data_IF_355471403563
#
_entry.id   IF_355471403563
#
_cell.length_a   1.000
_cell.length_b   1.000
_cell.length_c   1.000
_cell.angle_alpha   90.00
_cell.angle_beta   90.00
_cell.angle_gamma   90.00
#
_symmetry.space_group_name_H-M   'P 1'
#
loop_
_entity.id
_entity.type
_entity.pdbx_description
1 polymer ?
#
# COMPACT_ATOMS: atom_id res chain seq x y z
N UNK A 1 14.65 -6.85 -5.35
CA UNK A 1 14.63 -7.93 -6.54
C UNK A 1 14.16 -6.61 -7.72
N UNK A 2 12.98 -6.15 -7.45
CA UNK A 2 12.66 -4.86 -7.85
C UNK A 2 13.57 -3.41 -7.99
N UNK A 3 13.59 -3.18 -6.37
CA UNK A 3 14.68 -2.30 -6.30
C UNK A 3 15.79 -2.20 -6.66
N UNK A 4 16.85 -3.43 -6.74
CA UNK A 4 17.98 -3.44 -6.92
C UNK A 4 18.23 -3.45 -8.44
N UNK A 5 16.80 -3.83 -9.51
CA UNK A 5 16.65 -3.53 -10.87
C UNK A 5 16.67 -1.92 -10.90
N UNK A 6 15.74 -1.41 -10.07
CA UNK A 6 14.93 0.09 -10.40
C UNK A 6 16.34 1.13 -9.71
N UNK A 7 17.35 0.58 -9.12
CA UNK A 7 18.20 1.49 -8.34
C UNK A 7 19.60 1.49 -8.50
N UNK A 8 19.89 0.17 -9.55
CA UNK A 8 21.41 -0.61 -9.61
C UNK A 8 22.72 0.59 -9.68
N UNK A 9 22.54 2.00 -10.08
CA UNK A 9 23.28 2.50 -10.28
C UNK A 9 23.74 3.44 -9.02
N UNK A 10 22.32 3.88 -8.21
CA UNK A 10 22.72 4.36 -6.77
C UNK A 10 23.25 3.01 -5.49
N UNK A 11 22.46 1.57 -5.61
CA UNK A 11 23.42 1.01 -4.99
C UNK A 11 24.42 0.59 -5.72
N UNK A 12 25.05 0.91 -6.72
CA UNK A 12 26.93 0.73 -7.03
C UNK A 12 27.59 1.85 -6.37
N UNK A 13 26.45 2.88 -5.32
CA UNK A 13 27.26 4.27 -5.20
C UNK A 13 27.16 3.41 -3.70
N UNK A 14 27.40 4.70 -2.56
CA UNK A 14 27.14 4.66 -1.04
C UNK A 14 25.89 4.22 -0.36
N UNK A 15 25.11 3.94 -1.43
CA UNK A 15 23.82 3.78 -0.58
C UNK A 15 23.58 1.96 0.32
N UNK A 16 23.41 2.43 1.45
CA UNK A 16 23.35 1.19 2.15
C UNK A 16 21.88 -0.01 2.26
N UNK A 17 22.32 -0.93 1.88
CA UNK A 17 20.98 -1.86 1.63
C UNK A 17 21.18 -2.48 3.32
N UNK A 18 19.55 -2.13 3.97
CA UNK A 18 19.47 -2.45 5.26
C UNK A 18 18.60 -3.28 4.98
N UNK A 19 18.71 -4.94 6.05
CA UNK A 19 18.12 -6.02 6.07
C UNK A 19 17.03 -5.86 6.92
N UNK A 20 16.90 -4.98 8.28
CA UNK A 20 15.73 -4.61 9.38
C UNK A 20 15.73 -2.99 9.56
N UNK A 21 14.82 -2.47 9.29
CA UNK A 21 14.59 -0.65 9.63
C UNK A 21 15.41 -0.61 11.24
N UNK A 22 15.40 -1.20 12.08
CA UNK A 22 16.20 -0.53 13.27
C UNK A 22 17.58 -0.40 12.76
N UNK A 23 18.22 -0.92 11.45
CA UNK A 23 19.76 -0.88 10.88
C UNK A 23 20.19 0.57 10.41
N UNK A 24 18.69 1.51 10.16
CA UNK A 24 19.07 2.41 9.56
C UNK A 24 19.74 3.74 10.26
N UNK A 25 20.31 4.36 9.83
CA UNK A 25 21.51 5.07 10.13
C UNK A 25 21.10 6.47 9.94
N UNK A 26 21.21 7.89 11.09
CA UNK A 26 21.18 9.19 10.57
C UNK A 26 22.60 9.25 9.43
N UNK A 27 21.68 10.74 8.58
CA UNK A 27 23.10 10.82 7.09
C UNK A 27 22.98 9.84 6.76
N UNK A 28 22.73 8.47 6.52
CA UNK A 28 23.18 7.49 5.61
C UNK A 28 22.33 6.88 4.97
N UNK A 29 22.14 7.31 3.11
CA UNK A 29 21.26 6.67 2.33
C UNK A 29 21.68 5.94 2.04
N UNK A 30 20.31 5.34 1.92
CA UNK A 30 19.92 3.50 2.48
C UNK A 30 18.56 3.45 1.85
N UNK A 31 18.83 1.79 1.52
CA UNK A 31 17.20 1.16 0.80
C UNK A 31 16.97 0.09 2.33
N UNK A 32 15.52 0.30 2.57
CA UNK A 32 14.91 -0.57 3.14
C UNK A 32 13.62 -1.38 2.41
N UNK A 33 13.38 -2.30 3.30
CA UNK A 33 12.26 -2.81 2.28
C UNK A 33 11.47 -3.79 3.86
N UNK A 34 9.81 -3.21 3.81
CA UNK A 34 8.65 -3.25 4.76
C UNK A 34 7.65 -3.19 4.10
N UNK A 35 6.79 -2.97 5.28
CA UNK A 35 5.11 -3.06 5.02
C UNK A 35 4.38 -1.92 5.46
N UNK A 36 3.81 -0.97 4.19
CA UNK A 36 3.15 0.18 4.79
C UNK A 36 2.34 0.19 5.80
N UNK A 37 2.38 0.99 6.44
CA UNK A 37 1.23 0.94 8.04
C UNK A 37 0.64 2.26 7.22
N UNK A 38 -0.66 2.80 6.99
CA UNK A 38 -1.16 4.21 6.71
C UNK A 38 -2.06 4.22 8.38
N UNK A 39 -1.49 5.31 9.20
CA UNK A 39 -2.20 5.81 10.27
C UNK A 39 -3.52 6.80 9.45
N UNK A 40 -4.66 6.68 9.54
CA UNK A 40 -6.05 6.88 9.13
C UNK A 40 -6.79 7.95 10.17
N UNK A 41 -6.41 9.61 9.83
CA UNK A 41 -7.29 9.79 10.83
C UNK A 41 -8.56 9.79 11.16
N UNK A 42 -9.32 9.49 9.90
CA UNK A 42 -10.95 9.15 10.20
C UNK A 42 -11.19 7.23 10.18
N UNK A 43 -10.40 7.21 10.41
CA UNK A 43 -10.66 5.21 10.83
C UNK A 43 -11.17 5.16 12.38
N UNK A 44 -12.42 4.57 11.92
CA UNK A 44 -12.89 4.29 13.17
C UNK A 44 -11.82 3.48 14.06
N UNK A 45 -11.72 4.05 15.51
CA UNK A 45 -11.23 2.57 16.38
C UNK A 45 -12.53 1.48 17.33
N UNK A 46 -11.96 0.24 17.21
CA UNK A 46 -13.33 -0.13 18.04
C UNK A 46 -13.33 0.46 19.82
N UNK A 47 -12.51 1.03 20.21
CA UNK A 47 -12.44 1.35 21.61
C UNK A 47 -13.16 2.82 21.59
N UNK A 48 -13.13 3.56 20.63
CA UNK A 48 -14.00 4.75 20.25
C UNK A 48 -15.53 4.46 20.30
N UNK A 49 -16.19 3.25 19.16
CA UNK A 49 -17.08 3.02 19.24
C UNK A 49 -17.95 2.21 20.81
N UNK A 50 -16.43 1.70 21.91
CA UNK A 50 -17.58 1.45 22.78
C UNK A 50 -17.63 2.28 23.74
N UNK A 51 -16.44 3.58 23.63
CA UNK A 51 -16.82 4.83 24.30
C UNK A 51 -18.41 5.22 23.56
N UNK A 52 -18.31 4.99 22.61
CA UNK A 52 -19.97 5.80 22.17
C UNK A 52 -21.08 4.89 22.88
N UNK A 53 -21.20 3.69 22.78
CA UNK A 53 -22.11 2.94 23.68
C UNK A 53 -22.15 3.00 25.12
N UNK A 54 -21.08 3.78 25.42
CA UNK A 54 -21.24 4.10 26.86
C UNK A 54 -21.54 6.04 26.71
N UNK A 55 -21.81 6.76 26.33
CA UNK A 55 -22.21 7.87 26.34
C UNK A 55 -20.45 8.74 26.61
N UNK A 56 -19.76 8.46 25.68
CA UNK A 56 -18.58 9.46 26.32
C UNK A 56 -17.83 9.85 25.49
N UNK A 57 -18.39 9.72 23.75
CA UNK A 57 -17.75 10.18 22.68
C UNK A 57 -19.00 10.73 22.05
N UNK A 58 -18.64 11.49 20.70
CA UNK A 58 -20.16 12.34 19.87
C UNK A 58 -20.27 10.75 19.07
N UNK A 59 -21.37 10.96 18.07
CA UNK A 59 -21.46 9.60 16.76
C UNK A 59 -21.10 10.51 15.75
N UNK A 60 -20.10 9.96 15.43
CA UNK A 60 -19.41 9.89 14.07
C UNK A 60 -20.42 9.33 12.73
N UNK A 61 -21.02 10.01 11.61
CA UNK A 61 -21.57 9.37 10.57
C UNK A 61 -20.92 8.28 9.80
N UNK A 62 -21.49 7.69 8.93
CA UNK A 62 -21.00 6.60 8.13
C UNK A 62 -20.30 7.20 6.95
N UNK A 63 -18.92 7.43 7.10
CA UNK A 63 -18.12 7.90 6.11
C UNK A 63 -18.01 7.10 4.45
N UNK A 64 -18.06 8.04 3.43
CA UNK A 64 -17.95 6.97 2.49
C UNK A 64 -16.37 6.58 1.81
N UNK A 65 -15.66 7.32 2.42
CA UNK A 65 -14.61 6.64 2.29
C UNK A 65 -13.36 7.36 3.98
N UNK A 66 -12.57 6.54 4.49
CA UNK A 66 -11.89 7.21 5.56
C UNK A 66 -10.59 7.75 5.56
N UNK A 67 -10.16 8.53 3.93
CA UNK A 67 -8.99 9.00 3.74
C UNK A 67 -9.26 10.83 4.07
N UNK A 68 -8.24 10.93 4.71
CA UNK A 68 -7.53 12.27 5.15
C UNK A 68 -6.43 13.16 4.87
N UNK A 69 -6.46 14.10 4.51
CA UNK A 69 -5.33 14.93 4.57
C UNK A 69 -4.40 14.65 5.06
N UNK A 70 -4.92 14.48 7.01
CA UNK A 70 -3.94 14.19 7.97
C UNK A 70 -3.52 12.75 7.74
N UNK A 71 -3.51 12.11 7.00
CA UNK A 71 -3.38 10.61 6.91
C UNK A 71 -2.04 10.53 6.72
N UNK A 72 -1.15 9.58 7.68
CA UNK A 72 0.34 9.43 7.67
C UNK A 72 0.81 8.08 7.37
N UNK A 73 2.17 8.11 6.71
CA UNK A 73 2.45 6.58 6.54
C UNK A 73 3.91 6.15 7.34
N UNK A 74 3.68 5.16 7.91
CA UNK A 74 4.64 4.27 8.45
C UNK A 74 5.18 3.29 7.66
N UNK A 75 6.68 2.62 8.06
CA UNK A 75 7.01 1.46 7.41
C UNK A 75 6.91 0.21 8.82
N UNK A 76 6.90 -0.64 8.26
CA UNK A 76 6.56 -1.64 9.61
C UNK A 76 7.84 -3.06 9.09
N UNK A 77 8.12 -3.22 10.06
CA UNK A 77 8.79 -4.98 9.92
C UNK A 77 8.82 -5.44 11.33
N UNK A 78 9.65 -7.04 11.79
CA UNK A 78 9.41 -7.50 12.79
C UNK A 78 10.46 -6.72 13.89
N UNK A 79 11.41 -5.59 13.34
CA UNK A 79 11.95 -5.23 14.42
C UNK A 79 11.85 -3.72 14.54
N UNK A 80 10.32 -3.10 14.24
CA UNK A 80 9.82 -2.23 14.39
C UNK A 80 8.59 -1.23 13.61
N UNK A 81 8.41 -0.48 13.79
CA UNK A 81 7.89 0.96 12.63
C UNK A 81 8.64 2.43 12.83
N UNK A 82 8.90 2.79 11.59
CA UNK A 82 9.28 4.27 11.58
C UNK A 82 8.25 5.23 10.38
N UNK A 83 8.14 6.41 11.27
CA UNK A 83 7.33 7.58 10.38
C UNK A 83 8.22 7.81 9.00
N UNK A 84 7.18 7.78 8.07
CA UNK A 84 7.97 8.30 6.51
C UNK A 84 7.45 9.69 6.23
N UNK A 85 8.38 10.21 5.70
CA UNK A 85 8.57 11.57 5.32
C UNK A 85 8.89 11.38 3.69
N UNK A 86 8.89 13.02 3.32
CA UNK A 86 9.46 13.00 1.98
C UNK A 86 8.58 14.55 1.10
N UNK A 87 9.53 14.92 0.26
CA UNK A 87 9.11 15.94 -0.83
C UNK A 87 7.55 15.77 -1.44
N UNK A 88 6.73 16.77 -1.62
CA UNK A 88 5.56 16.78 -2.29
C UNK A 88 5.57 16.03 -3.38
N UNK A 89 5.27 15.31 -3.22
CA UNK A 89 4.88 14.31 -4.34
C UNK A 89 5.57 12.85 -4.42
N UNK A 90 6.24 13.00 -3.68
CA UNK A 90 7.48 11.49 -3.50
C UNK A 90 6.27 10.18 -2.85
N UNK A 91 5.61 10.38 -1.81
CA UNK A 91 4.71 9.69 -1.56
C UNK A 91 3.48 10.11 -1.72
N UNK A 92 2.29 9.37 -2.22
CA UNK A 92 1.06 9.37 -2.48
C UNK A 92 0.31 8.95 -1.16
N UNK A 93 0.23 9.64 -0.62
CA UNK A 93 -0.21 8.90 0.78
C UNK A 93 -1.68 8.30 0.58
N UNK A 94 -2.90 9.91 0.35
CA UNK A 94 -3.93 9.16 -0.37
C UNK A 94 -3.80 7.83 -0.72
N UNK A 95 -3.31 7.44 -2.13
CA UNK A 95 -3.48 6.57 -3.02
C UNK A 95 -2.97 4.93 -2.71
N UNK A 96 -2.09 5.38 -1.23
CA UNK A 96 -1.32 3.75 -0.62
C UNK A 96 -2.62 3.23 0.32
N UNK A 97 -2.28 2.13 0.70
CA UNK A 97 -3.29 1.51 1.70
C UNK A 97 -2.38 0.73 2.58
N UNK A 98 -2.26 0.67 3.93
CA UNK A 98 -2.19 -0.51 4.88
C UNK A 98 -2.13 -1.80 4.17
N UNK A 99 -0.59 -2.47 4.68
CA UNK A 99 -0.29 -3.97 3.98
C UNK A 99 0.37 -4.17 2.62
N UNK A 100 0.22 -2.69 2.43
CA UNK A 100 1.77 -2.89 1.12
C UNK A 100 2.99 -3.17 1.39
N UNK A 101 3.53 -3.97 0.67
CA UNK A 101 5.44 -4.53 0.61
C UNK A 101 5.78 -3.38 -0.07
N UNK A 102 6.61 -2.36 0.41
CA UNK A 102 7.48 -1.48 -0.54
C UNK A 102 9.33 -1.79 -0.37
N UNK A 103 9.92 -1.37 -1.69
CA UNK A 103 11.32 -0.57 -0.94
C UNK A 103 11.03 0.96 -0.64
N UNK A 104 11.57 1.20 0.16
CA UNK A 104 11.86 2.72 -0.17
C UNK A 104 13.76 3.26 -0.25
N UNK A 105 13.67 3.77 -0.48
CA UNK A 105 15.16 4.70 -0.87
C UNK A 105 14.88 5.94 -0.58
N UNK A 106 15.75 5.92 0.52
CA UNK A 106 15.99 7.47 1.31
C UNK A 106 17.10 7.49 2.58
N UNK A 107 16.81 8.69 3.69
CA UNK A 107 17.60 8.66 4.58
C UNK A 107 16.53 9.18 6.14
N UNK A 108 17.42 8.37 7.16
CA UNK A 108 16.87 8.84 8.48
C UNK A 108 17.25 10.48 8.64
N UNK A 109 15.83 10.58 9.21
CA UNK A 109 16.37 12.27 9.20
C UNK A 109 16.64 12.18 11.41
N UNK A 110 17.05 13.87 11.53
CA UNK A 110 17.54 13.57 12.80
C UNK A 110 16.43 13.35 13.96
N UNK A 111 14.72 13.92 12.95
CA UNK A 111 14.10 13.56 14.37
C UNK A 111 13.53 12.24 14.33
N UNK A 112 14.27 10.90 13.67
CA UNK A 112 14.15 9.67 13.68
C UNK A 112 12.63 9.20 12.80
N UNK A 113 12.81 9.57 11.83
CA UNK A 113 12.21 9.84 10.51
C UNK A 113 12.63 9.21 9.18
N UNK A 114 11.64 8.26 8.47
CA UNK A 114 12.83 8.07 7.16
C UNK A 114 11.76 9.00 5.85
N UNK A 115 13.32 10.34 5.23
CA UNK A 115 12.35 10.96 4.29
C UNK A 115 12.80 10.19 3.08
N UNK A 116 11.77 9.98 1.89
CA UNK A 116 11.92 8.91 1.39
C UNK A 116 12.21 9.85 0.22
N UNK A 117 12.83 9.72 -0.76
CA UNK A 117 13.13 10.26 -1.96
C UNK A 117 12.65 9.01 -3.12
N UNK A 118 12.73 7.77 -2.83
CA UNK A 118 11.73 7.32 -4.23
C UNK A 118 11.29 5.82 -3.37
N UNK A 119 10.24 5.30 -4.14
CA UNK A 119 9.74 3.76 -3.86
C UNK A 119 9.96 2.76 -4.80
N UNK A 120 9.48 1.80 -4.58
CA UNK A 120 8.97 0.95 -5.51
C UNK A 120 8.07 -0.63 -4.80
N UNK A 121 7.47 -1.09 -5.29
CA UNK A 121 6.72 -2.15 -5.56
C UNK A 121 7.15 -3.21 -5.77
N UNK A 122 7.13 -4.69 -5.15
CA UNK A 122 6.96 -5.28 -6.21
C UNK A 122 7.58 -5.94 -7.49
N UNK A 123 6.01 -5.26 -8.53
CA UNK A 123 6.38 -5.35 -9.56
C UNK A 123 5.49 -6.65 -10.05
N UNK A 124 5.02 -6.88 -11.38
CA UNK A 124 4.38 -8.14 -11.41
C UNK A 124 5.43 -9.34 -11.88
N UNK A 125 4.79 -10.32 -11.34
CA UNK A 125 5.54 -11.48 -11.77
C UNK A 125 6.04 -12.00 -13.24
N UNK A 126 7.21 -12.57 -13.27
CA UNK A 126 7.67 -12.81 -15.11
C UNK A 126 6.29 -13.49 -15.19
N UNK A 127 5.51 -12.95 -16.31
CA UNK A 127 4.15 -13.92 -17.03
C UNK A 127 4.86 -15.17 -17.42
N UNK A 128 3.25 -16.40 -17.09
CA UNK A 128 4.29 -17.91 -17.47
C UNK A 128 4.07 -18.03 -18.67
N UNK A 129 4.74 -18.83 -19.67
CA UNK A 129 4.62 -18.94 -20.85
C UNK A 129 3.00 -19.57 -21.32
N UNK A 130 2.77 -18.62 -22.26
CA UNK A 130 1.39 -18.91 -22.60
C UNK A 130 0.70 -20.13 -22.96
N UNK A 131 0.15 -20.66 -22.14
CA UNK A 131 -0.67 -22.24 -22.47
C UNK A 131 -1.18 -22.09 -23.93
N UNK A 132 -0.31 -22.16 -24.94
CA UNK A 132 -1.36 -22.38 -25.97
C UNK A 132 -2.68 -22.95 -26.15
N UNK A 133 -3.56 -22.23 -26.05
CA UNK A 133 -4.85 -22.63 -26.34
C UNK A 133 -5.39 -23.01 -27.71
N UNK A 134 -4.68 -24.40 -27.76
CA UNK A 134 -5.46 -24.57 -29.48
C UNK A 134 -7.00 -24.65 -29.49
N UNK A 135 -6.96 -23.24 -29.92
CA UNK A 135 -8.62 -23.52 -30.27
C UNK A 135 -8.33 -23.98 -31.55
N UNK A 136 -8.98 -25.52 -31.28
CA UNK A 136 -9.03 -26.00 -32.24
C UNK A 136 -10.48 -25.70 -33.20
N UNK A 137 -10.65 -24.73 -34.21
CA UNK A 137 -11.17 -23.65 -35.20
C UNK A 137 -11.57 -25.06 -35.64
N UNK A 138 -13.23 -24.96 -35.40
CA UNK A 138 -14.14 -25.48 -35.93
C UNK A 138 -15.58 -25.69 -35.91
N UNK A 139 -15.93 -24.15 -35.47
CA UNK A 139 -17.20 -23.96 -35.04
C UNK A 139 -17.61 -22.63 -35.68
N UNK A 140 -18.65 -22.06 -36.01
CA UNK A 140 -18.57 -20.57 -36.59
C UNK A 140 -18.80 -19.56 -35.37
N UNK A 141 -18.93 -20.25 -34.29
CA UNK A 141 -18.78 -19.48 -32.90
C UNK A 141 -18.28 -19.56 -32.17
N UNK A 142 -17.04 -18.52 -31.67
CA UNK A 142 -14.90 -18.68 -31.40
C UNK A 142 -15.98 -18.98 -29.71
N UNK A 143 -14.95 -19.25 -28.92
CA UNK A 143 -15.38 -19.08 -27.38
C UNK A 143 -15.02 -17.97 -26.77
N UNK A 144 -16.51 -17.56 -26.73
CA UNK A 144 -16.84 -16.52 -25.78
C UNK A 144 -17.05 -16.48 -23.90
N UNK A 145 -16.73 -15.80 -23.76
CA UNK A 145 -16.62 -15.58 -21.96
C UNK A 145 -16.90 -13.97 -21.90
N UNK A 146 -18.35 -14.48 -21.05
CA UNK A 146 -19.37 -13.31 -20.02
C UNK A 146 -18.67 -13.50 -18.86
N UNK A 147 -18.27 -12.18 -18.47
CA UNK A 147 -17.84 -11.78 -17.34
C UNK A 147 -19.12 -10.59 -16.46
N UNK A 148 -19.84 -11.26 -15.41
CA UNK A 148 -20.92 -10.51 -14.83
C UNK A 148 -20.45 -11.02 -13.42
N UNK A 149 -21.38 -9.12 -12.65
CA UNK A 149 -21.06 -9.38 -11.13
C UNK A 149 -22.41 -8.45 -10.91
N UNK A 150 -22.26 -8.58 -9.52
CA UNK A 150 -23.30 -7.38 -9.07
C UNK A 150 -24.87 -7.33 -9.18
N UNK A 151 -25.39 -8.66 -9.89
CA UNK A 151 -26.91 -8.74 -10.34
C UNK A 151 -27.90 -8.54 -9.52
N UNK A 152 -27.95 -8.65 -7.73
CA UNK A 152 -28.48 -7.77 -7.45
C UNK A 152 -30.07 -7.86 -7.11
N UNK A 153 -30.56 -9.05 -7.14
CA UNK A 153 -31.81 -9.49 -7.31
C UNK A 153 -32.76 -9.55 -6.09
N UNK A 154 -33.94 -8.76 -6.35
CA UNK A 154 -34.44 -8.32 -4.77
C UNK A 154 -34.52 -7.52 -3.87
N UNK A 155 -33.85 -6.45 -4.27
CA UNK A 155 -33.07 -5.06 -3.73
C UNK A 155 -34.42 -4.57 -3.59
N UNK A 156 -34.40 -3.49 -2.41
CA UNK A 156 -35.91 -2.69 -2.07
C UNK A 156 -35.69 -1.52 -3.06
N UNK A 157 -35.85 -1.85 -4.08
CA UNK A 157 -36.11 -1.24 -5.35
C UNK A 157 -37.53 -2.07 -5.54
N UNK A 158 -37.95 -2.96 -5.29
CA UNK A 158 -39.35 -3.75 -5.53
C UNK A 158 -40.67 -2.69 -4.69
N UNK A 159 -41.44 -1.45 -5.67
CA UNK A 159 -42.36 -1.14 -4.42
C UNK A 159 -43.53 -2.16 -4.75
N UNK A 160 -44.17 -3.05 -3.67
CA UNK A 160 -44.75 -3.92 -3.34
C UNK A 160 -46.29 -2.63 -2.97
#
# INVERSE_FOLDING_TARGET
AAARRQWADQLAGEVLEVERIVQLREDAPSVCVGVLYKQMRLRHSVIEEYQKELGISETMYPLDDYTSSEDTLEIEDDSGRMRLTGDVGSLPVHALSTGLAVALLGKMTEDGEFHVEAWCTPGMPEPLPEASLSLKDNSESGPFVLITSGLSFGGNSDPL
#
